data_IF_491610167620
#
_entry.id   IF_491610167620
#
_cell.length_a   1.000
_cell.length_b   1.000
_cell.length_c   1.000
_cell.angle_alpha   90.00
_cell.angle_beta   90.00
_cell.angle_gamma   90.00
#
_symmetry.space_group_name_H-M   'P 1'
#
loop_
_entity.id
_entity.type
_entity.pdbx_description
1 polymer ?
#
# COMPACT_ATOMS: atom_id res chain seq x y z
N UNK A 1 -4.20 12.87 4.80
CA UNK A 1 -4.29 13.75 3.11
C UNK A 1 -5.92 13.82 3.26
N UNK A 2 -7.01 12.67 3.13
CA UNK A 2 -8.60 13.14 2.79
C UNK A 2 -9.18 14.58 3.58
N UNK A 3 -8.97 14.44 4.95
CA UNK A 3 -9.75 15.55 5.34
C UNK A 3 -8.64 17.29 4.87
N UNK A 4 -7.38 16.94 5.08
CA UNK A 4 -7.03 18.12 4.25
C UNK A 4 -7.30 18.73 2.98
N UNK A 5 -7.33 17.51 1.67
CA UNK A 5 -7.76 17.57 0.76
C UNK A 5 -9.71 18.61 0.46
N UNK A 6 -10.06 17.70 1.57
CA UNK A 6 -11.75 18.35 1.45
C UNK A 6 -11.48 19.70 2.10
N UNK A 7 -11.24 20.14 3.01
CA UNK A 7 -10.99 21.23 3.85
C UNK A 7 -10.52 22.21 2.89
N UNK A 8 -9.37 21.93 2.12
CA UNK A 8 -8.30 23.19 1.73
C UNK A 8 -7.96 22.71 0.60
N UNK A 9 -8.59 21.99 -0.39
CA UNK A 9 -8.78 21.44 -1.83
C UNK A 9 -8.17 22.43 -2.55
N UNK A 10 -7.40 23.91 -2.42
CA UNK A 10 -6.83 25.27 -3.49
C UNK A 10 -5.84 24.55 -2.75
N UNK A 11 -5.36 24.92 -1.34
CA UNK A 11 -4.08 24.69 -0.48
C UNK A 11 -3.41 22.79 -1.21
N UNK A 12 -4.33 22.22 -1.22
CA UNK A 12 -3.97 21.11 -1.33
C UNK A 12 -3.38 20.56 -2.89
N UNK A 13 -4.13 21.02 -3.70
CA UNK A 13 -3.93 21.19 -5.27
C UNK A 13 -2.46 21.56 -5.36
N UNK A 14 -2.29 23.12 -4.63
CA UNK A 14 -0.89 23.81 -4.76
C UNK A 14 0.34 23.19 -4.36
N UNK A 15 -0.15 22.62 -2.92
CA UNK A 15 1.33 21.75 -2.33
C UNK A 15 1.21 20.22 -3.13
N UNK A 16 0.35 19.34 -3.95
CA UNK A 16 0.84 18.42 -4.40
C UNK A 16 1.26 18.76 -5.79
N UNK A 17 0.97 19.91 -6.74
CA UNK A 17 1.54 19.76 -7.80
C UNK A 17 2.69 20.51 -8.10
N UNK A 18 3.19 21.68 -7.15
CA UNK A 18 4.27 22.58 -7.22
C UNK A 18 5.64 22.37 -6.48
N UNK A 19 5.32 20.96 -5.69
CA UNK A 19 6.42 21.01 -5.24
C UNK A 19 6.74 19.47 -5.01
N UNK A 20 6.35 18.16 -5.20
CA UNK A 20 6.58 16.90 -5.01
C UNK A 20 7.18 17.13 -3.72
N UNK A 21 7.58 18.19 -2.89
CA UNK A 21 8.01 17.69 -1.13
C UNK A 21 6.94 16.79 -0.51
N UNK A 22 6.20 16.84 -0.74
CA UNK A 22 4.74 16.03 -0.47
C UNK A 22 5.09 14.75 0.06
N UNK A 23 5.73 14.43 -1.51
CA UNK A 23 6.17 12.73 -1.34
C UNK A 23 7.77 12.45 -0.91
N UNK A 24 8.53 13.78 -0.80
CA UNK A 24 9.84 13.59 -0.37
C UNK A 24 10.10 13.65 1.48
N UNK A 25 8.98 14.87 1.94
CA UNK A 25 9.06 14.61 3.68
C UNK A 25 8.14 12.92 4.08
N UNK A 26 7.44 12.36 3.35
CA UNK A 26 6.64 11.43 3.31
C UNK A 26 7.60 10.15 3.40
N UNK A 27 8.48 10.33 2.14
CA UNK A 27 9.68 9.02 2.05
C UNK A 27 10.95 8.96 2.75
N UNK A 28 11.39 10.18 3.27
CA UNK A 28 12.36 10.74 4.20
C UNK A 28 12.25 10.23 6.00
N UNK A 29 11.36 10.93 5.78
CA UNK A 29 10.77 10.64 7.66
C UNK A 29 10.12 9.87 8.47
N UNK A 30 8.77 10.03 7.30
CA UNK A 30 7.70 9.32 8.41
C UNK A 30 7.48 7.53 7.45
N UNK A 31 8.01 7.47 6.82
CA UNK A 31 8.13 5.69 6.06
C UNK A 31 8.73 5.60 6.79
N UNK A 32 9.99 5.39 7.48
CA UNK A 32 10.36 4.64 8.37
C UNK A 32 9.93 4.11 9.56
N UNK A 33 9.15 5.40 10.40
CA UNK A 33 8.45 5.17 11.77
C UNK A 33 7.03 4.32 10.97
N UNK A 34 6.61 4.62 9.87
CA UNK A 34 5.42 3.76 9.86
C UNK A 34 5.74 2.23 9.53
N UNK A 35 6.78 1.93 8.86
CA UNK A 35 7.22 0.65 8.70
C UNK A 35 7.07 -0.02 10.41
N UNK A 36 8.25 0.38 10.91
CA UNK A 36 8.31 -0.31 12.52
C UNK A 36 6.95 -0.21 12.70
N UNK A 37 6.25 0.67 12.54
CA UNK A 37 4.50 0.51 13.29
C UNK A 37 3.92 -0.76 12.91
N UNK A 38 4.00 -0.67 11.37
CA UNK A 38 3.57 -2.28 10.65
C UNK A 38 4.13 -3.51 10.76
N UNK A 39 5.49 -3.32 11.51
CA UNK A 39 6.10 -4.78 11.94
C UNK A 39 5.77 -5.04 13.01
N UNK A 40 4.77 -3.92 14.17
CA UNK A 40 4.39 -4.35 15.19
C UNK A 40 2.85 -5.13 14.87
N UNK A 41 2.62 -4.67 14.07
CA UNK A 41 1.22 -5.50 13.60
C UNK A 41 1.16 -6.77 13.75
N UNK A 42 -0.12 -7.27 14.63
CA UNK A 42 0.10 -8.97 14.27
C UNK A 42 -0.36 -9.55 12.90
N UNK A 43 -1.02 -9.19 12.21
CA UNK A 43 -1.30 -9.10 11.07
C UNK A 43 -0.62 -9.11 9.99
N UNK A 44 0.77 -8.32 10.16
CA UNK A 44 1.70 -8.36 9.16
C UNK A 44 2.50 -8.70 9.57
N UNK A 45 2.85 -9.45 10.70
CA UNK A 45 4.28 -10.19 11.02
C UNK A 45 4.97 -11.39 9.98
N UNK A 46 4.16 -11.66 9.24
CA UNK A 46 4.50 -12.74 7.91
C UNK A 46 5.51 -11.80 6.77
N UNK A 47 5.25 -10.70 7.15
CA UNK A 47 5.89 -9.62 5.65
C UNK A 47 6.91 -9.30 5.90
N UNK A 48 8.45 -9.36 5.42
CA UNK A 48 9.66 -8.92 5.65
C UNK A 48 9.48 -6.97 5.35
N UNK A 49 10.62 -6.13 5.32
CA UNK A 49 10.24 -5.07 5.24
C UNK A 49 10.42 -4.74 3.56
N UNK A 50 10.28 -5.06 2.80
CA UNK A 50 10.23 -5.10 1.77
C UNK A 50 9.30 -5.14 1.13
N UNK A 51 8.56 -6.17 1.70
CA UNK A 51 6.75 -6.15 0.90
C UNK A 51 5.75 -5.09 2.24
N UNK A 52 6.52 -5.29 3.36
CA UNK A 52 5.53 -3.58 4.01
C UNK A 52 5.80 -2.87 3.43
N UNK A 53 6.87 -2.25 2.81
CA UNK A 53 6.88 -0.82 1.57
C UNK A 53 5.90 -1.03 0.85
N UNK A 54 6.31 -2.09 0.08
CA UNK A 54 5.40 -2.03 -1.20
C UNK A 54 3.62 -1.89 -0.97
N UNK A 55 3.46 -3.16 0.50
CA UNK A 55 1.97 -2.42 0.30
C UNK A 55 1.82 -0.94 0.99
N UNK A 56 2.64 -0.25 2.25
CA UNK A 56 2.71 1.02 1.95
C UNK A 56 2.49 2.02 0.85
N UNK A 57 3.19 1.68 -0.13
CA UNK A 57 3.47 2.04 -1.36
C UNK A 57 1.95 2.31 -1.61
N UNK A 58 1.03 0.94 -2.29
CA UNK A 58 0.32 0.85 -2.96
C UNK A 58 -1.16 1.96 -2.04
N UNK A 59 -1.37 1.98 -0.40
CA UNK A 59 -2.28 2.57 0.54
C UNK A 59 -1.46 3.95 0.09
N UNK A 60 -0.48 4.77 0.39
CA UNK A 60 0.07 5.97 -0.22
C UNK A 60 -0.83 6.64 -1.75
N UNK A 61 -0.82 5.41 -2.68
CA UNK A 61 -0.98 5.71 -4.11
C UNK A 61 -2.61 6.00 -4.11
N UNK A 62 -2.91 4.96 -3.00
CA UNK A 62 -4.67 5.08 -3.50
C UNK A 62 -5.41 6.17 -2.24
N UNK A 63 -4.94 6.52 -1.22
CA UNK A 63 -4.80 7.31 -0.45
C UNK A 63 -4.94 9.15 -1.37
N UNK A 64 -3.81 9.25 -1.58
CA UNK A 64 -3.65 10.36 -2.44
C UNK A 64 -4.55 10.45 -4.05
N UNK A 65 -4.67 9.36 -4.43
CA UNK A 65 -5.18 9.64 -5.83
C UNK A 65 -6.80 9.87 -5.07
N UNK A 66 -7.36 8.93 -4.59
CA UNK A 66 -8.61 9.36 -3.52
C UNK A 66 -9.06 10.85 -2.79
N UNK A 67 -7.64 11.43 -2.41
CA UNK A 67 -7.85 12.82 -1.67
C UNK A 67 -7.68 13.83 -3.08
N UNK A 68 -7.28 13.47 -4.17
CA UNK A 68 -7.19 14.11 -5.43
C UNK A 68 -8.55 14.32 -6.14
N UNK A 69 -9.13 13.20 -6.03
CA UNK A 69 -10.47 12.85 -6.89
C UNK A 69 -12.04 13.96 -5.91
N UNK A 70 -11.36 14.25 -4.44
CA UNK A 70 -12.00 14.28 -3.41
C UNK A 70 -11.80 15.95 -3.81
N UNK A 71 -10.61 16.83 -3.68
CA UNK A 71 -10.34 18.07 -3.85
C UNK A 71 -10.99 18.55 -4.82
N UNK A 72 -11.29 17.86 -6.16
CA UNK A 72 -11.40 18.46 -7.28
C UNK A 72 -13.08 17.76 -7.69
N UNK A 73 -13.54 17.90 -6.76
CA UNK A 73 -15.54 17.25 -6.77
C UNK A 73 -15.24 16.21 -8.03
N UNK A 74 -14.48 15.11 -8.53
CA UNK A 74 -14.39 14.21 -9.15
C UNK A 74 -15.20 12.60 -8.49
N UNK A 75 -15.70 12.89 -7.56
CA UNK A 75 -16.31 11.68 -7.09
C UNK A 75 -17.93 11.99 -6.96
N UNK A 76 -18.44 10.85 -7.30
CA UNK A 76 -19.68 10.53 -7.43
C UNK A 76 -20.46 11.59 -6.28
N UNK A 77 -22.13 11.96 -6.63
CA UNK A 77 -22.21 13.23 -5.94
C UNK A 77 -22.99 12.69 -4.46
N UNK A 78 -23.18 11.10 -4.70
CA UNK A 78 -23.48 10.36 -3.15
C UNK A 78 -22.56 10.02 -2.13
N UNK A 79 -21.10 9.92 -2.57
CA UNK A 79 -20.25 9.68 -2.29
C UNK A 79 -19.61 10.74 -1.10
N UNK A 80 -20.23 10.53 -0.16
CA UNK A 80 -19.59 11.24 1.64
C UNK A 80 -18.29 11.46 2.04
N UNK A 81 -18.05 12.10 2.98
CA UNK A 81 -16.71 12.49 3.56
C UNK A 81 -16.81 10.64 4.71
N UNK A 82 -17.86 9.99 5.12
CA UNK A 82 -17.64 8.36 5.41
C UNK A 82 -17.21 7.35 4.62
N UNK A 83 -18.20 7.45 3.58
CA UNK A 83 -18.20 6.87 2.11
C UNK A 83 -16.44 6.98 2.02
N UNK A 84 -15.68 7.71 1.97
CA UNK A 84 -14.44 7.77 1.42
C UNK A 84 -13.10 7.35 2.43
N UNK A 85 -14.05 7.38 4.03
CA UNK A 85 -13.22 6.87 4.85
C UNK A 85 -13.35 5.32 4.94
N UNK A 86 -14.26 4.47 4.60
CA UNK A 86 -14.46 3.28 4.47
C UNK A 86 -14.12 2.59 3.13
N UNK A 87 -13.97 3.35 2.17
CA UNK A 87 -13.41 2.64 0.93
C UNK A 87 -11.85 2.93 1.10
N UNK A 88 -11.49 3.97 2.05
CA UNK A 88 -10.15 3.78 2.53
C UNK A 88 -9.55 2.30 3.30
N UNK A 89 -10.48 2.17 4.09
CA UNK A 89 -10.05 1.03 5.24
C UNK A 89 -10.36 -0.51 4.60
N UNK A 90 -11.71 -0.58 3.77
CA UNK A 90 -11.58 -1.66 2.84
C UNK A 90 -10.57 -1.72 1.60
N UNK A 91 -10.36 -0.81 1.41
CA UNK A 91 -9.06 -1.28 0.04
C UNK A 91 -7.69 -1.14 1.13
N UNK A 92 -7.42 -1.20 2.34
CA UNK A 92 -6.14 -1.27 3.51
C UNK A 92 -6.56 -2.95 3.68
N UNK A 93 -7.69 -3.60 3.65
CA UNK A 93 -7.92 -5.19 4.02
C UNK A 93 -7.77 -5.91 2.52
N UNK A 94 -7.90 -4.97 1.65
CA UNK A 94 -8.23 -5.90 0.65
C UNK A 94 -6.31 -5.82 0.23
N UNK A 95 -5.45 -4.60 0.04
CA UNK A 95 -4.13 -4.81 -0.03
C UNK A 95 -3.14 -5.78 1.04
N UNK A 96 -3.89 -6.13 1.95
CA UNK A 96 -3.39 -7.19 3.19
C UNK A 96 -3.76 -8.48 2.85
N UNK A 97 -4.80 -9.32 2.10
CA UNK A 97 -5.37 -10.04 1.92
C UNK A 97 -4.70 -10.33 0.66
N UNK A 98 -4.59 -9.59 0.00
CA UNK A 98 -4.01 -9.49 -1.43
C UNK A 98 -2.51 -10.37 -1.30
N UNK A 99 -1.87 -9.43 -0.51
CA UNK A 99 -0.41 -9.60 0.36
C UNK A 99 -0.41 -10.96 0.50
N UNK A 100 -0.99 -11.24 1.26
CA UNK A 100 -1.04 -12.89 2.36
C UNK A 100 -1.51 -13.80 1.03
N UNK A 101 -2.04 -13.40 0.15
CA UNK A 101 -2.48 -14.69 -0.81
C UNK A 101 -1.21 -14.95 -1.68
N UNK A 102 -0.77 -13.81 -2.23
CA UNK A 102 0.27 -13.76 -2.98
C UNK A 102 1.19 -14.36 -2.30
N UNK A 103 1.57 -14.02 -1.69
CA UNK A 103 2.98 -14.46 -0.69
C UNK A 103 2.55 -16.13 -0.14
N UNK A 104 1.67 -16.67 -0.25
CA UNK A 104 0.88 -18.15 -0.02
C UNK A 104 1.32 -18.80 -1.34
N UNK A 105 0.86 -18.18 -2.74
CA UNK A 105 1.41 -19.30 -3.70
C UNK A 105 2.71 -18.70 -4.12
N UNK A 106 3.49 -17.57 -3.92
CA UNK A 106 4.87 -18.17 -3.72
C UNK A 106 5.62 -19.30 -2.84
N UNK A 107 5.17 -19.19 -2.10
CA UNK A 107 5.87 -20.61 -1.00
C UNK A 107 5.54 -21.74 -1.43
N UNK A 108 4.15 -21.69 -1.81
CA UNK A 108 3.83 -23.40 -3.03
C UNK A 108 4.56 -23.36 -3.79
N UNK A 109 4.51 -22.60 -4.97
CA UNK A 109 5.86 -22.37 -5.78
C UNK A 109 7.44 -22.92 -5.46
N UNK A 110 7.62 -22.15 -4.46
CA UNK A 110 8.95 -22.16 -3.91
C UNK A 110 9.37 -23.74 -3.46
N UNK A 111 8.11 -24.00 -2.93
CA UNK A 111 8.10 -25.65 -2.28
C UNK A 111 8.07 -26.93 -3.41
N UNK A 112 7.30 -26.28 -4.92
CA UNK A 112 7.01 -27.03 -5.88
C UNK A 112 8.70 -27.24 -6.61
N UNK A 113 9.34 -26.18 -7.08
CA UNK A 113 10.79 -25.54 -7.74
C UNK A 113 11.49 -26.40 -7.09
N UNK A 114 11.59 -26.25 -5.87
CA UNK A 114 12.66 -27.59 -4.55
C UNK A 114 12.50 -28.70 -4.79
N UNK A 115 11.26 -29.35 -4.48
CA UNK A 115 10.54 -30.59 -4.71
C UNK A 115 11.47 -31.27 -5.96
N UNK A 116 11.26 -30.25 -7.09
CA UNK A 116 11.73 -30.75 -8.71
C UNK A 116 13.09 -30.59 -8.92
N UNK A 117 13.81 -29.83 -8.01
CA UNK A 117 15.40 -30.19 -8.07
C UNK A 117 16.05 -30.77 -7.35
N UNK A 118 15.45 -31.95 -6.68
CA UNK A 118 15.64 -32.66 -5.57
C UNK A 118 15.12 -33.79 -6.41
N UNK A 119 14.39 -33.65 -7.44
CA UNK A 119 14.20 -35.12 -8.12
C UNK A 119 14.43 -35.71 -9.59
N UNK A 120 15.63 -34.44 -9.91
CA UNK A 120 16.68 -34.42 -10.91
C UNK A 120 17.99 -35.19 -10.80
N UNK A 121 17.83 -36.43 -11.13
CA UNK A 121 18.67 -37.20 -11.47
C UNK A 121 20.20 -36.33 -11.57
N UNK A 122 21.38 -36.48 -10.77
CA UNK A 122 22.42 -36.39 -10.75
C UNK A 122 23.49 -36.63 -11.93
N UNK A 123 23.40 -35.43 -13.03
CA UNK A 123 24.10 -36.08 -14.22
C UNK A 123 25.44 -35.99 -13.81
N UNK A 124 25.74 -36.63 -13.51
CA UNK A 124 27.12 -36.90 -13.24
C UNK A 124 28.11 -36.95 -14.71
N UNK A 125 28.87 -35.98 -14.80
CA UNK A 125 29.97 -35.64 -16.31
C UNK A 125 30.89 -36.22 -15.77
#
# INVERSE_FOLDING_TARGET
>A
CLRFAMEYSVIFNDLVARNGKFLQGYNEKMMPALIEDMQKDPELKEFNVDELKKIMLKMIIFSLGLSMMAANNLLPGECNQQDMIDILLSTTDDAIMSAKLRKGFNNEKKAVDFLLTMLQPEVDS
#
